data_IF_673587834909
#
_entry.id   IF_673587834909
#
_cell.length_a   1.000
_cell.length_b   1.000
_cell.length_c   1.000
_cell.angle_alpha   90.00
_cell.angle_beta   90.00
_cell.angle_gamma   90.00
#
_symmetry.space_group_name_H-M   'P 1'
#
loop_
_entity.id
_entity.type
_entity.pdbx_description
1 polymer ?
#
# COMPACT_ATOMS: atom_id res chain seq x y z
N UNK A 1 3.86 3.04 25.80
CA UNK A 1 5.07 3.01 24.17
C UNK A 1 4.79 1.47 23.97
N UNK A 2 4.25 1.51 22.38
CA UNK A 2 4.38 0.17 22.10
C UNK A 2 5.82 -0.44 21.38
N UNK A 3 5.99 -1.99 21.61
CA UNK A 3 6.86 -2.15 20.68
C UNK A 3 6.33 -2.81 19.69
N UNK A 4 7.05 -2.38 18.79
CA UNK A 4 6.29 -3.01 17.38
C UNK A 4 7.85 -4.27 16.66
N UNK A 5 6.97 -4.86 16.28
CA UNK A 5 7.37 -6.33 15.87
C UNK A 5 8.49 -6.40 14.84
N UNK A 6 8.49 -5.44 14.31
CA UNK A 6 9.88 -4.55 13.92
C UNK A 6 11.05 -3.67 14.38
N UNK A 7 10.76 -3.45 15.98
CA UNK A 7 12.23 -3.06 16.99
C UNK A 7 12.33 -4.49 17.61
N UNK A 8 11.46 -5.43 17.77
CA UNK A 8 11.59 -6.83 18.46
C UNK A 8 12.27 -7.68 17.46
N UNK A 9 12.86 -7.21 16.25
CA UNK A 9 13.26 -8.12 14.97
C UNK A 9 12.71 -9.47 14.85
N UNK A 10 11.14 -9.14 15.06
CA UNK A 10 10.69 -10.47 15.68
C UNK A 10 9.50 -10.66 14.13
N UNK A 11 9.81 -10.03 12.76
CA UNK A 11 8.88 -10.45 11.68
C UNK A 11 9.34 -11.97 11.29
N UNK A 12 9.95 -12.98 11.47
CA UNK A 12 10.07 -13.99 11.31
C UNK A 12 9.29 -14.79 11.44
N UNK A 13 9.08 -14.58 12.55
CA UNK A 13 8.13 -15.40 14.05
C UNK A 13 6.73 -15.79 13.34
N UNK A 14 6.46 -17.20 13.96
CA UNK A 14 4.65 -17.40 13.52
C UNK A 14 4.12 -16.72 13.93
N UNK A 15 3.71 -15.93 14.80
CA UNK A 15 2.78 -14.43 15.26
C UNK A 15 2.73 -13.50 13.75
N UNK A 16 4.05 -12.92 13.64
CA UNK A 16 4.51 -12.05 12.72
C UNK A 16 3.66 -12.26 10.96
N UNK A 17 3.75 -13.80 10.55
CA UNK A 17 3.30 -14.13 9.56
C UNK A 17 1.87 -14.15 9.74
N UNK A 18 1.64 -14.68 10.97
CA UNK A 18 0.01 -14.85 11.22
C UNK A 18 -0.76 -13.76 11.04
N UNK A 19 -0.06 -12.91 11.37
CA UNK A 19 -0.91 -11.16 11.71
C UNK A 19 -0.51 -10.77 9.78
N UNK A 20 0.86 -10.92 9.19
CA UNK A 20 0.89 -10.50 7.54
C UNK A 20 -0.43 -11.06 7.08
N UNK A 21 -0.82 -12.72 7.38
CA UNK A 21 -1.64 -12.99 6.74
C UNK A 21 -2.98 -12.71 6.76
N UNK A 22 -3.36 -12.17 8.11
CA UNK A 22 -4.57 -11.66 8.53
C UNK A 22 -5.07 -9.91 7.86
N UNK A 23 -3.83 -9.18 7.58
CA UNK A 23 -3.61 -7.68 7.42
C UNK A 23 -4.02 -8.11 5.72
N UNK A 24 -3.05 -9.31 5.12
CA UNK A 24 -3.15 -9.43 3.68
C UNK A 24 -4.48 -9.50 3.10
N UNK A 25 -5.06 -10.58 3.99
CA UNK A 25 -6.48 -10.94 3.91
C UNK A 25 -7.20 -9.85 3.92
N UNK A 26 -7.47 -9.22 4.31
CA UNK A 26 -8.63 -7.10 5.41
C UNK A 26 -8.22 -6.55 4.06
N UNK A 27 -6.75 -6.53 3.63
CA UNK A 27 -6.24 -5.76 2.45
C UNK A 27 -7.10 -5.60 0.82
N UNK A 28 -6.80 -7.67 0.48
CA UNK A 28 -7.44 -7.88 -0.44
C UNK A 28 -8.94 -7.82 -0.32
N UNK A 29 -9.46 -8.33 0.84
CA UNK A 29 -11.11 -7.78 0.86
C UNK A 29 -11.35 -6.84 0.41
N UNK A 30 -10.63 -5.49 1.13
CA UNK A 30 -11.01 -3.97 0.54
C UNK A 30 -10.69 -3.67 -1.02
N UNK A 31 -9.81 -4.69 -1.36
CA UNK A 31 -9.49 -4.22 -2.83
C UNK A 31 -10.69 -4.81 -4.03
N UNK A 32 -11.06 -5.78 -3.45
CA UNK A 32 -11.97 -6.54 -3.91
C UNK A 32 -13.33 -5.66 -3.87
N UNK A 33 -13.97 -5.41 -2.74
CA UNK A 33 -15.34 -4.38 -2.19
C UNK A 33 -15.14 -2.89 -3.03
N UNK A 34 -13.72 -2.47 -3.23
CA UNK A 34 -13.41 -1.48 -4.57
C UNK A 34 -13.51 -1.67 -5.31
N UNK A 35 -13.77 -2.96 -6.14
CA UNK A 35 -13.75 -3.45 -7.16
C UNK A 35 -12.55 -3.26 -8.30
N UNK A 36 -11.72 -3.61 -8.18
CA UNK A 36 -10.27 -3.76 -8.64
C UNK A 36 -10.12 -5.14 -9.79
N UNK A 37 -10.71 -5.94 -9.24
CA UNK A 37 -10.87 -6.83 -9.59
C UNK A 37 -11.30 -7.38 -11.07
N UNK A 38 -11.83 -5.85 -11.57
CA UNK A 38 -12.83 -5.36 -13.03
C UNK A 38 -11.66 -4.79 -13.63
N UNK A 39 -11.01 -5.32 -14.72
CA UNK A 39 -10.17 -4.69 -15.62
C UNK A 39 -10.84 -3.62 -16.54
N UNK A 40 -12.18 -3.42 -16.71
CA UNK A 40 -12.82 -2.69 -17.20
C UNK A 40 -12.52 -1.51 -16.42
N UNK A 41 -12.83 -1.40 -15.08
CA UNK A 41 -12.93 0.09 -13.86
C UNK A 41 -11.31 0.65 -14.08
N UNK A 42 -10.38 -0.19 -14.26
CA UNK A 42 -8.78 0.10 -14.18
C UNK A 42 -8.79 0.83 -15.41
N UNK A 43 -9.61 0.12 -16.47
CA UNK A 43 -9.06 0.82 -18.04
C UNK A 43 -9.76 2.42 -18.01
N UNK A 44 -11.40 2.12 -17.10
CA UNK A 44 -12.06 3.27 -17.25
C UNK A 44 -11.17 4.67 -16.81
N UNK A 45 -10.27 4.89 -15.89
CA UNK A 45 -9.42 5.41 -15.50
C UNK A 45 -8.95 6.37 -16.59
N UNK A 46 -7.82 5.59 -17.81
CA UNK A 46 -7.16 6.12 -18.96
C UNK A 46 -8.65 6.60 -20.30
N UNK A 47 -9.25 6.67 -20.33
CA UNK A 47 -10.72 6.73 -20.50
C UNK A 47 -11.15 7.68 -19.73
N UNK A 48 -10.78 8.26 -18.46
CA UNK A 48 -11.41 9.50 -17.99
C UNK A 48 -12.99 8.99 -17.72
N UNK A 49 -13.57 7.81 -17.56
CA UNK A 49 -15.19 6.95 -17.53
C UNK A 49 -14.86 7.01 -15.98
N UNK A 50 -13.93 6.67 -15.36
CA UNK A 50 -13.74 5.95 -14.03
C UNK A 50 -13.03 6.10 -13.31
N UNK A 51 -13.14 7.39 -12.38
CA UNK A 51 -11.99 8.14 -11.37
C UNK A 51 -12.01 6.87 -9.80
N UNK A 52 -12.50 6.19 -9.99
CA UNK A 52 -12.55 5.42 -8.73
C UNK A 52 -11.35 5.09 -8.26
N UNK A 53 -10.61 4.39 -9.10
CA UNK A 53 -8.87 4.17 -8.86
C UNK A 53 -8.14 5.45 -7.96
N UNK A 54 -8.30 6.52 -8.73
CA UNK A 54 -7.78 7.43 -8.18
C UNK A 54 -8.40 7.87 -6.76
N UNK A 55 -9.44 8.31 -6.95
CA UNK A 55 -10.16 8.06 -5.72
C UNK A 55 -9.70 7.83 -4.57
N UNK A 56 -9.77 6.10 -4.93
CA UNK A 56 -9.55 5.57 -3.41
C UNK A 56 -7.83 5.06 -2.91
N UNK A 57 -7.12 5.36 -3.84
CA UNK A 57 -5.83 5.33 -3.30
C UNK A 57 -5.19 6.99 -3.27
N UNK A 58 -5.30 7.72 -3.76
CA UNK A 58 -5.48 9.03 -3.11
C UNK A 58 -6.15 8.84 -1.55
N UNK A 59 -7.53 8.86 -1.56
CA UNK A 59 -7.89 8.94 0.11
C UNK A 59 -7.02 7.97 0.92
N UNK A 60 -7.03 6.56 0.48
CA UNK A 60 -6.28 5.64 1.31
C UNK A 60 -4.80 6.20 1.86
N UNK A 61 -4.36 6.74 1.17
CA UNK A 61 -2.76 7.29 1.26
C UNK A 61 -3.00 8.32 2.34
N UNK A 62 -3.68 9.25 1.99
CA UNK A 62 -4.01 10.54 2.80
C UNK A 62 -4.62 9.61 4.15
N UNK A 63 -5.80 8.97 4.57
CA UNK A 63 -5.77 8.70 5.48
C UNK A 63 -4.70 7.72 6.38
N UNK A 64 -3.64 6.87 5.75
CA UNK A 64 -2.53 6.41 5.92
C UNK A 64 -2.12 7.24 6.32
N UNK A 65 -1.64 8.49 5.87
CA UNK A 65 -0.51 9.45 6.46
C UNK A 65 -0.69 10.13 7.46
N UNK A 66 -2.36 10.64 7.75
CA UNK A 66 -2.67 11.16 9.00
C UNK A 66 -2.74 10.45 9.52
N UNK A 67 -2.86 9.09 9.62
CA UNK A 67 -3.54 7.95 10.75
C UNK A 67 -1.89 7.35 11.42
N UNK A 68 -0.56 7.74 10.42
CA UNK A 68 0.50 7.65 11.03
C UNK A 68 1.19 8.81 11.41
N UNK A 69 0.71 9.94 11.50
CA UNK A 69 1.34 11.07 11.85
C UNK A 69 0.50 11.73 13.16
N UNK A 70 -0.79 10.74 13.21
CA UNK A 70 -1.48 11.02 14.86
C UNK A 70 -0.96 9.79 15.75
N UNK A 71 -0.78 8.83 15.12
CA UNK A 71 0.50 7.88 15.95
C UNK A 71 1.88 8.32 16.23
N UNK A 72 2.31 9.33 15.70
CA UNK A 72 3.79 9.51 16.23
C UNK A 72 3.32 10.61 17.16
N UNK A 73 2.14 11.87 16.72
CA UNK A 73 2.26 12.32 17.41
C UNK A 73 1.62 12.11 19.03
N UNK A 74 0.90 11.37 19.22
CA UNK A 74 0.62 10.27 20.37
C UNK A 74 1.60 9.93 21.70
N UNK A 75 2.79 9.58 20.73
CA UNK A 75 3.65 8.92 21.37
C UNK A 75 3.85 7.43 21.44
N UNK A 76 2.75 6.90 20.64
CA UNK A 76 2.58 5.67 20.44
C UNK A 76 3.63 4.52 19.63
N UNK A 77 4.32 5.43 18.39
CA UNK A 77 4.92 4.85 17.84
C UNK A 77 5.95 5.84 17.53
N UNK A 78 7.58 5.58 17.17
CA UNK A 78 8.58 6.24 17.05
C UNK A 78 9.30 6.35 15.58
N UNK A 79 10.04 7.03 15.71
CA UNK A 79 10.42 7.23 14.01
C UNK A 79 11.41 6.18 13.68
N UNK A 80 12.54 5.82 14.79
CA UNK A 80 13.49 4.55 14.54
C UNK A 80 12.73 3.27 14.77
N UNK A 81 11.41 3.11 14.79
CA UNK A 81 10.79 1.93 14.36
C UNK A 81 10.37 1.79 12.87
N UNK A 82 10.71 2.77 12.23
CA UNK A 82 10.02 2.76 11.13
C UNK A 82 11.10 2.66 9.80
N UNK A 83 10.61 1.41 9.32
CA UNK A 83 12.05 1.65 7.93
C UNK A 83 11.55 2.28 6.98
N UNK A 84 12.48 3.53 6.51
CA UNK A 84 12.30 4.78 5.60
C UNK A 84 13.36 3.74 4.33
N UNK A 85 12.68 3.85 3.18
CA UNK A 85 13.40 3.15 2.28
C UNK A 85 14.65 4.66 1.51
N UNK A 86 15.99 3.57 1.47
CA UNK A 86 16.63 5.16 0.81
C UNK A 86 16.35 5.51 -0.87
N UNK A 87 15.82 7.36 -0.58
CA UNK A 87 15.77 7.53 -2.36
C UNK A 87 16.86 7.53 -3.36
N UNK A 88 16.22 5.99 -4.08
CA UNK A 88 17.19 6.34 -5.25
C UNK A 88 16.83 6.33 -6.29
N UNK A 89 16.98 7.82 -6.89
CA UNK A 89 16.18 8.73 -8.36
C UNK A 89 16.25 7.86 -9.31
N UNK A 90 17.30 7.63 -9.72
CA UNK A 90 17.26 6.61 -10.65
C UNK A 90 16.90 5.46 -11.28
N UNK A 91 16.76 4.75 -9.78
CA UNK A 91 16.19 3.15 -9.55
C UNK A 91 14.65 3.63 -9.79
N UNK A 92 14.02 4.47 -8.93
CA UNK A 92 12.54 5.08 -9.03
C UNK A 92 12.20 5.18 -10.25
N UNK A 93 12.39 5.87 -10.70
CA UNK A 93 12.18 6.37 -12.07
C UNK A 93 12.13 5.29 -13.55
N UNK A 94 13.03 4.64 -12.92
CA UNK A 94 13.40 3.64 -14.34
C UNK A 94 11.88 2.36 -13.86
N UNK A 95 12.50 2.01 -12.43
CA UNK A 95 11.35 0.75 -11.84
C UNK A 95 9.72 1.68 -12.22
N UNK A 96 9.45 2.61 -11.57
CA UNK A 96 7.72 3.38 -11.69
C UNK A 96 7.78 3.14 -13.24
N UNK A 97 8.34 3.94 -14.57
CA UNK A 97 8.34 3.42 -15.81
C UNK A 97 7.97 2.21 -16.32
N UNK A 98 8.98 1.00 -15.06
CA UNK A 98 8.70 -0.70 -16.03
C UNK A 98 7.10 -0.80 -15.61
N UNK A 99 7.34 -0.28 -14.02
CA UNK A 99 5.83 -0.80 -13.67
C UNK A 99 4.81 -0.20 -14.37
N UNK A 100 4.55 0.99 -14.70
CA UNK A 100 3.85 2.00 -15.61
C UNK A 100 3.05 0.64 -16.71
N UNK A 101 4.33 0.63 -17.34
CA UNK A 101 4.25 0.06 -18.88
C UNK A 101 3.51 -1.61 -18.47
N UNK A 102 4.04 -2.14 -17.32
CA UNK A 102 3.39 -3.62 -17.02
C UNK A 102 1.86 -3.60 -16.58
N UNK A 103 1.49 -2.56 -15.82
CA UNK A 103 -0.07 -2.05 -15.08
C UNK A 103 -0.73 -1.93 -16.32
N UNK A 104 -0.54 -1.05 -17.40
CA UNK A 104 -1.34 -0.74 -18.56
C UNK A 104 -1.44 -1.80 -19.56
N UNK A 105 -0.37 -2.51 -19.94
CA UNK A 105 -0.47 -4.01 -20.55
C UNK A 105 -1.24 -4.61 -19.58
N UNK A 106 -1.01 -5.35 -18.40
CA UNK A 106 -1.84 -6.43 -17.99
C UNK A 106 -3.06 -6.01 -17.43
N UNK A 107 -3.71 -4.73 -17.47
CA UNK A 107 -4.42 -4.58 -17.16
C UNK A 107 -5.57 -4.86 -16.11
N UNK A 108 -4.14 -5.00 -15.02
CA UNK A 108 -4.74 -5.34 -13.51
C UNK A 108 -4.40 -4.52 -12.49
N UNK A 109 -4.72 -4.42 -11.24
CA UNK A 109 -4.55 -3.14 -10.38
C UNK A 109 -3.53 -4.43 -9.59
N UNK A 110 -2.07 -3.83 -9.28
CA UNK A 110 -1.60 -4.20 -8.55
C UNK A 110 -2.23 -4.65 -6.98
N UNK A 111 -2.03 -5.83 -6.54
CA UNK A 111 -2.72 -6.12 -5.57
C UNK A 111 -4.05 -7.37 -6.50
N UNK A 112 -4.38 -7.44 -6.97
CA UNK A 112 -5.89 -7.88 -7.10
C UNK A 112 -5.99 -9.56 -7.63
#
# INVERSE_FOLDING_TARGET
MIETLFSLDALDTSRALFLALLLGCGFGFGLERAGFSSSRRLAGVFYFTDMAVVKVMFTALITAALGLSYLIGFGWLQLDQIYLMPTVYGAQVVGGLLFGVGFVMGGWCPGT
#
